data_IF_956388721521
#
_entry.id   IF_956388721521
#
_cell.length_a   1.000
_cell.length_b   1.000
_cell.length_c   1.000
_cell.angle_alpha   90.00
_cell.angle_beta   90.00
_cell.angle_gamma   90.00
#
_symmetry.space_group_name_H-M   'P 1'
#
loop_
_entity.id
_entity.type
_entity.pdbx_description
1 polymer ?
#
# COMPACT_ATOMS: atom_id res chain seq x y z
N UNK A 1 2.27 14.21 -7.52
CA UNK A 1 1.73 12.50 -7.03
C UNK A 1 1.32 11.67 -7.17
N UNK A 2 1.54 10.37 -7.77
CA UNK A 2 0.09 9.63 -8.39
C UNK A 2 -0.64 9.29 -7.44
N UNK A 3 -1.87 8.97 -8.39
CA UNK A 3 -2.68 8.35 -7.26
C UNK A 3 -2.68 7.12 -6.25
N UNK A 4 -2.18 6.00 -6.81
CA UNK A 4 -1.85 5.45 -5.85
C UNK A 4 -0.67 6.00 -4.53
N UNK A 5 -0.45 6.97 -4.56
CA UNK A 5 0.32 7.49 -3.35
C UNK A 5 -0.52 8.36 -2.82
N UNK A 6 -1.48 8.87 -3.15
CA UNK A 6 -2.79 9.65 -2.42
C UNK A 6 -3.19 8.79 -1.93
N UNK A 7 -3.30 7.57 -2.44
CA UNK A 7 -4.39 6.66 -1.71
C UNK A 7 -3.94 5.60 -0.32
N UNK A 8 -2.45 5.66 -0.55
CA UNK A 8 -1.79 4.87 0.21
C UNK A 8 -1.67 5.91 1.40
N UNK A 9 -1.07 7.27 1.18
CA UNK A 9 -1.10 8.49 2.22
C UNK A 9 -2.30 8.19 3.11
N UNK A 10 -3.96 8.26 2.33
CA UNK A 10 -5.25 8.57 3.13
C UNK A 10 -5.19 6.89 3.95
N UNK A 11 -4.74 5.72 3.61
CA UNK A 11 -4.71 4.71 4.20
C UNK A 11 -3.84 4.53 5.58
N UNK A 12 -2.73 4.78 5.01
CA UNK A 12 -1.42 5.32 6.04
C UNK A 12 -2.35 6.00 7.63
N UNK A 13 -2.98 7.07 7.09
CA UNK A 13 -3.20 8.37 8.39
C UNK A 13 -4.40 7.43 9.16
N UNK A 14 -5.20 6.76 8.05
CA UNK A 14 -6.38 6.13 8.45
C UNK A 14 -5.83 4.84 9.85
N UNK A 15 -5.04 4.20 9.20
CA UNK A 15 -4.48 3.00 10.63
C UNK A 15 -3.59 3.90 11.44
N UNK A 16 -2.92 4.63 11.59
CA UNK A 16 -2.33 5.17 12.20
C UNK A 16 -3.44 5.61 13.74
N UNK A 17 -4.13 6.51 13.27
CA UNK A 17 -5.52 7.16 14.24
C UNK A 17 -5.97 5.76 14.67
N UNK A 18 -6.90 4.66 13.51
CA UNK A 18 -6.94 3.62 14.14
C UNK A 18 -6.42 2.77 15.62
N UNK A 19 -5.21 2.75 15.24
CA UNK A 19 -3.73 2.22 16.51
C UNK A 19 -3.84 3.15 17.26
N UNK A 20 -3.99 4.46 17.32
CA UNK A 20 -3.94 5.13 18.84
C UNK A 20 -5.00 4.86 19.49
N UNK A 21 -6.54 4.70 18.80
CA UNK A 21 -7.45 4.53 19.91
C UNK A 21 -7.64 3.36 20.39
N UNK A 22 -7.48 2.41 19.09
CA UNK A 22 -7.08 0.85 19.59
C UNK A 22 -6.33 0.91 20.94
N UNK A 23 -4.67 1.23 20.69
CA UNK A 23 -3.66 1.50 21.83
C UNK A 23 -4.64 1.49 23.50
N UNK A 24 -5.29 3.11 23.50
CA UNK A 24 -5.61 3.47 24.67
C UNK A 24 -7.15 2.26 25.13
N UNK A 25 -8.01 2.43 24.42
CA UNK A 25 -9.13 1.48 24.25
C UNK A 25 -8.82 -0.19 24.80
N UNK A 26 -7.89 -0.77 24.95
CA UNK A 26 -7.63 -2.16 25.09
C UNK A 26 -6.73 -1.97 26.09
N UNK A 27 -5.47 -0.96 26.55
CA UNK A 27 -5.24 -0.69 27.92
C UNK A 27 -6.49 -0.68 28.69
N UNK A 28 -7.39 0.38 28.38
CA UNK A 28 -8.41 0.51 29.16
C UNK A 28 -9.81 -0.97 29.33
N UNK A 29 -9.18 -2.11 29.00
CA UNK A 29 -9.93 -2.80 28.88
C UNK A 29 -11.25 -3.14 27.89
N UNK A 30 -11.43 -1.83 26.90
CA UNK A 30 -13.27 -1.51 26.66
C UNK A 30 -12.91 -1.72 25.29
N UNK A 31 -11.94 -2.07 24.66
CA UNK A 31 -11.81 -2.84 22.89
C UNK A 31 -12.71 -3.61 23.09
N UNK A 32 -13.80 -3.32 22.28
CA UNK A 32 -14.88 -4.97 22.07
C UNK A 32 -14.18 -5.67 20.52
N UNK A 33 -14.90 -7.19 20.52
CA UNK A 33 -14.72 -7.91 19.23
C UNK A 33 -14.90 -7.26 18.28
N UNK A 34 -15.58 -6.37 18.36
CA UNK A 34 -16.23 -5.53 16.78
C UNK A 34 -14.99 -4.83 15.88
N UNK A 35 -14.35 -3.92 17.31
CA UNK A 35 -13.59 -3.14 17.00
C UNK A 35 -12.36 -3.64 16.88
N UNK A 36 -11.45 -4.79 17.14
CA UNK A 36 -10.23 -5.94 16.69
C UNK A 36 -11.14 -6.46 15.47
N UNK A 37 -12.32 -6.21 14.85
CA UNK A 37 -12.39 -7.39 13.62
C UNK A 37 -12.13 -6.08 12.87
N UNK A 38 -13.02 -4.83 12.82
CA UNK A 38 -13.23 -3.74 11.91
C UNK A 38 -11.63 -3.00 12.00
N UNK A 39 -10.45 -3.16 12.52
CA UNK A 39 -9.27 -2.50 12.50
C UNK A 39 -8.63 -3.71 11.93
N UNK A 40 -8.41 -4.93 12.36
CA UNK A 40 -7.89 -5.85 11.09
C UNK A 40 -8.22 -5.65 9.54
N UNK A 41 -9.67 -5.57 9.47
CA UNK A 41 -9.99 -5.15 8.39
C UNK A 41 -9.55 -3.96 7.55
N UNK A 42 -9.02 -2.90 8.70
CA UNK A 42 -8.36 -1.64 7.93
C UNK A 42 -6.67 -1.80 7.65
N UNK A 43 -6.56 -2.55 8.47
CA UNK A 43 -4.93 -2.95 8.71
C UNK A 43 -4.71 -3.73 7.31
N UNK A 44 -5.61 -4.96 6.62
CA UNK A 44 -5.57 -5.78 5.98
C UNK A 44 -5.97 -5.01 4.16
N UNK A 45 -6.41 -3.86 4.51
CA UNK A 45 -6.35 -3.08 3.38
C UNK A 45 -5.69 -2.65 3.25
N UNK A 46 -4.87 -1.57 4.15
CA UNK A 46 -3.57 -1.05 4.35
C UNK A 46 -2.60 -2.20 3.88
N UNK A 47 -1.98 -3.47 3.90
CA UNK A 47 -1.41 -4.02 3.80
C UNK A 47 -1.57 -4.43 1.85
N UNK A 48 -2.69 -4.97 1.36
CA UNK A 48 -2.66 -4.90 0.11
C UNK A 48 -2.30 -3.65 -0.60
N UNK A 49 -2.79 -2.68 -0.35
CA UNK A 49 -2.67 -1.29 -0.43
C UNK A 49 -0.76 -0.57 -0.94
N UNK A 50 0.30 -1.73 -0.16
CA UNK A 50 1.49 -1.24 0.08
C UNK A 50 1.62 -2.76 -1.08
N UNK A 51 1.55 -3.51 -1.25
CA UNK A 51 2.20 -4.19 -1.86
C UNK A 51 1.77 -4.17 -3.55
N UNK A 52 0.71 -3.41 -3.40
CA UNK A 52 0.46 -3.10 -4.92
C UNK A 52 1.27 -1.81 -5.57
N UNK A 53 1.67 -1.35 -4.36
CA UNK A 53 2.49 0.30 -4.55
C UNK A 53 3.82 -0.08 -5.21
N UNK A 54 4.36 -1.60 -4.28
CA UNK A 54 5.71 -2.47 -4.46
C UNK A 54 5.39 -3.12 -6.01
N UNK A 55 4.37 -3.41 -6.39
CA UNK A 55 4.00 -4.50 -7.82
C UNK A 55 4.18 -3.44 -9.07
N UNK A 56 3.16 -2.65 -8.89
CA UNK A 56 4.14 -1.52 -9.69
C UNK A 56 5.32 -0.95 -10.09
N UNK A 57 5.97 -0.60 -9.40
CA UNK A 57 7.34 -0.80 -9.60
C UNK A 57 8.25 -1.65 -10.10
N UNK A 58 7.77 -2.72 -9.39
CA UNK A 58 8.53 -4.09 -10.59
C UNK A 58 8.24 -4.21 -12.08
N UNK A 59 7.11 -3.93 -12.33
CA UNK A 59 6.41 -4.27 -13.75
C UNK A 59 7.07 -2.88 -14.57
N UNK A 60 7.46 -2.13 -13.88
CA UNK A 60 7.80 -0.56 -14.97
C UNK A 60 9.55 -0.46 -15.28
N UNK A 61 10.20 -1.57 -13.94
CA UNK A 61 11.38 -1.24 -14.22
C UNK A 61 12.11 -2.81 -14.86
N UNK A 62 11.28 -3.51 -15.49
CA UNK A 62 11.25 -4.58 -16.07
C UNK A 62 11.21 -4.66 -17.58
N UNK A 63 10.62 -2.98 -17.91
CA UNK A 63 10.89 -2.55 -19.09
C UNK A 63 12.00 -1.64 -20.29
N UNK A 64 13.11 -1.64 -19.17
CA UNK A 64 14.45 -0.31 -19.40
C UNK A 64 15.35 -1.74 -19.79
N UNK A 65 15.19 -2.89 -20.48
CA UNK A 65 16.30 -3.75 -20.64
C UNK A 65 15.99 -4.74 -22.12
N UNK A 66 15.47 -3.74 -22.96
CA UNK A 66 15.83 -3.81 -24.53
C UNK A 66 16.50 -2.98 -24.75
N UNK A 67 18.06 -3.73 -25.32
CA UNK A 67 18.46 -2.63 -26.36
C UNK A 67 17.94 -2.66 -27.52
N UNK A 68 17.40 -1.64 -28.41
CA UNK A 68 16.99 -1.43 -29.77
C UNK A 68 17.77 -1.28 -29.99
N UNK A 69 18.22 -2.35 -30.74
CA UNK A 69 19.43 -2.77 -31.91
C UNK A 69 18.14 -2.05 -32.89
N UNK A 70 18.27 -0.98 -33.38
CA UNK A 70 17.52 -0.42 -34.71
C UNK A 70 18.16 -0.79 -36.15
N UNK A 71 17.08 -1.22 -36.78
CA UNK A 71 17.28 -2.01 -38.41
C UNK A 71 17.44 -0.88 -38.63
N UNK A 72 18.79 -1.40 -39.99
CA UNK A 72 19.08 -0.46 -41.02
C UNK A 72 20.61 0.04 -41.15
N UNK A 73 21.49 -0.31 -41.88
CA UNK A 73 22.27 -0.16 -43.26
C UNK A 73 22.80 -0.95 -43.83
N UNK A 74 22.34 -1.22 -44.80
CA UNK A 74 22.22 -1.21 -45.99
C UNK A 74 23.76 -1.47 -47.02
N UNK A 75 23.02 -2.26 -48.23
CA UNK A 75 24.22 -3.00 -49.19
C UNK A 75 25.04 -4.02 -49.07
#
# INVERSE_FOLDING_TARGET
MSRPDTVLAVLLRKAQWLLDEAAFEVGGGRYSNRQRRDLATALNELATALRESTGEQNSQHSQEDRPSAIVNAEQ
#
